data_IF_889551532029
#
_entry.id   IF_889551532029
#
_cell.length_a   1.000
_cell.length_b   1.000
_cell.length_c   1.000
_cell.angle_alpha   90.00
_cell.angle_beta   90.00
_cell.angle_gamma   90.00
#
_symmetry.space_group_name_H-M   'P 1'
#
loop_
_entity.id
_entity.type
_entity.pdbx_description
1 polymer ?
#
# COMPACT_ATOMS: atom_id res chain seq x y z
N UNK A 1 -13.81 17.12 -16.11
CA UNK A 1 -13.54 15.20 -15.23
C UNK A 1 -12.49 15.62 -14.48
N UNK A 2 -12.41 14.92 -13.66
CA UNK A 2 -11.18 14.79 -12.79
C UNK A 2 -10.71 13.57 -13.05
N UNK A 3 -9.65 12.94 -13.84
CA UNK A 3 -9.18 11.95 -14.14
C UNK A 3 -8.54 11.45 -13.06
N UNK A 4 -9.06 9.90 -12.75
CA UNK A 4 -9.19 9.44 -11.80
C UNK A 4 -7.41 9.00 -11.48
N UNK A 5 -6.92 9.06 -10.81
CA UNK A 5 -5.52 8.77 -10.78
C UNK A 5 -5.22 6.45 -11.10
N UNK A 6 -6.17 6.31 -10.74
CA UNK A 6 -6.49 4.56 -10.94
C UNK A 6 -6.45 4.96 -12.62
N UNK A 7 -7.11 5.42 -13.62
CA UNK A 7 -6.86 5.49 -14.74
C UNK A 7 -5.60 5.51 -15.63
N UNK A 8 -4.73 6.29 -14.46
CA UNK A 8 -3.42 6.44 -15.47
C UNK A 8 -2.26 5.49 -15.34
N UNK A 9 -2.66 4.89 -13.93
CA UNK A 9 -1.93 3.81 -12.75
C UNK A 9 -2.18 2.53 -13.90
N UNK A 10 -3.71 2.34 -14.65
CA UNK A 10 -3.83 0.88 -15.12
C UNK A 10 -3.15 1.39 -16.54
N UNK A 11 -3.48 2.42 -17.35
CA UNK A 11 -2.89 2.78 -18.46
C UNK A 11 -1.20 2.36 -18.73
N UNK A 12 -0.86 3.04 -17.44
CA UNK A 12 0.97 2.69 -17.24
C UNK A 12 0.87 1.13 -17.66
N UNK A 13 0.47 0.20 -16.84
CA UNK A 13 0.04 -1.21 -16.50
C UNK A 13 0.03 -1.77 -18.31
N UNK A 14 -0.65 -1.28 -19.03
CA UNK A 14 -1.56 -1.38 -20.14
C UNK A 14 -0.12 -1.61 -21.47
N UNK A 15 0.39 -0.53 -21.05
CA UNK A 15 1.71 0.47 -22.09
C UNK A 15 2.84 -0.70 -21.67
N UNK A 16 2.99 -1.34 -20.62
CA UNK A 16 4.22 -1.83 -20.13
C UNK A 16 5.29 -0.92 -19.66
N UNK A 17 4.66 0.32 -19.47
CA UNK A 17 5.98 1.58 -19.37
C UNK A 17 6.22 1.63 -17.32
N UNK A 18 6.55 2.14 -16.96
CA UNK A 18 7.06 2.47 -15.75
C UNK A 18 7.40 4.08 -15.80
N UNK A 19 6.85 4.58 -14.45
CA UNK A 19 7.00 5.84 -14.36
C UNK A 19 8.65 6.89 -14.31
N UNK A 20 9.64 6.31 -14.73
CA UNK A 20 10.66 6.92 -14.87
C UNK A 20 10.32 7.26 -16.86
N UNK A 21 9.74 6.04 -17.16
CA UNK A 21 9.51 6.23 -18.45
C UNK A 21 8.46 7.41 -18.77
N UNK A 22 7.58 8.08 -17.98
CA UNK A 22 6.66 9.07 -17.76
C UNK A 22 7.43 10.12 -17.69
N UNK A 23 8.39 10.55 -16.97
CA UNK A 23 9.38 11.38 -17.01
C UNK A 23 10.43 11.73 -17.74
N UNK A 24 9.92 10.65 -18.75
CA UNK A 24 10.97 11.27 -20.37
C UNK A 24 9.98 11.79 -21.40
N UNK A 25 9.00 11.59 -21.22
CA UNK A 25 7.54 11.69 -22.01
C UNK A 25 7.50 13.31 -22.46
N UNK A 26 6.91 13.48 -23.52
CA UNK A 26 6.85 14.77 -24.73
C UNK A 26 5.37 14.76 -23.38
N UNK A 27 4.69 16.35 -23.31
CA UNK A 27 3.45 17.06 -23.20
C UNK A 27 2.19 16.03 -23.79
N UNK A 28 2.59 16.17 -25.62
CA UNK A 28 1.98 15.38 -25.94
C UNK A 28 1.92 13.84 -26.45
N UNK A 29 3.19 13.01 -26.15
CA UNK A 29 3.24 12.08 -25.86
C UNK A 29 2.50 11.09 -24.44
N UNK A 30 2.27 12.44 -23.75
CA UNK A 30 1.18 12.21 -22.27
C UNK A 30 0.02 12.27 -22.94
N UNK A 31 -0.52 13.07 -23.76
CA UNK A 31 -1.44 13.70 -24.06
C UNK A 31 -2.29 12.51 -24.47
N UNK A 32 -1.47 12.05 -25.44
CA UNK A 32 -1.75 11.00 -26.90
C UNK A 32 -2.08 8.97 -26.41
N UNK A 33 -0.90 9.21 -25.25
CA UNK A 33 -0.80 7.51 -25.03
C UNK A 33 -1.98 7.44 -23.48
N UNK A 34 -2.15 8.50 -22.30
CA UNK A 34 -2.75 8.88 -21.70
C UNK A 34 -4.45 9.50 -21.53
N UNK A 35 -4.76 9.79 -23.03
CA UNK A 35 -6.02 10.82 -22.99
C UNK A 35 -6.34 12.11 -21.96
N UNK A 36 -5.38 11.91 -21.86
CA UNK A 36 -5.08 13.75 -20.71
C UNK A 36 -5.13 14.85 -21.49
N UNK A 37 -6.11 15.71 -20.71
CA UNK A 37 -6.09 17.08 -21.50
C UNK A 37 -4.93 17.73 -20.79
N UNK A 38 -4.03 18.11 -22.29
CA UNK A 38 -2.80 19.56 -22.22
C UNK A 38 -2.39 19.98 -21.07
N UNK A 39 -3.76 20.77 -20.58
CA UNK A 39 -3.48 21.21 -18.89
C UNK A 39 -2.88 20.08 -17.38
N UNK A 40 -3.69 19.03 -17.54
CA UNK A 40 -3.29 17.98 -16.53
C UNK A 40 -1.89 17.70 -17.20
N UNK A 41 -1.86 17.02 -18.05
CA UNK A 41 -0.03 16.50 -18.90
C UNK A 41 0.92 17.35 -18.56
N UNK A 42 0.68 19.07 -18.56
CA UNK A 42 1.27 20.02 -18.35
C UNK A 42 1.68 19.88 -16.62
N UNK A 43 0.92 19.92 -15.90
CA UNK A 43 1.05 19.95 -14.59
C UNK A 43 2.27 18.22 -14.21
N UNK A 44 1.45 17.37 -14.57
CA UNK A 44 2.13 16.09 -14.87
C UNK A 44 4.02 16.01 -14.71
N UNK A 45 3.93 16.73 -15.80
CA UNK A 45 5.73 16.99 -16.24
C UNK A 45 6.30 18.18 -15.76
N UNK A 46 5.41 18.49 -15.08
CA UNK A 46 6.08 19.57 -14.12
C UNK A 46 6.57 19.12 -12.61
N UNK A 47 5.27 18.85 -12.54
CA UNK A 47 5.91 17.46 -11.22
C UNK A 47 7.06 16.46 -10.72
N UNK A 48 7.18 16.22 -12.38
CA UNK A 48 7.83 15.03 -12.45
C UNK A 48 9.16 15.58 -12.77
N UNK A 49 9.45 16.76 -13.21
CA UNK A 49 11.19 17.45 -13.38
C UNK A 49 11.01 18.30 -11.86
N UNK A 50 10.19 18.47 -11.31
CA UNK A 50 10.69 18.73 -9.91
C UNK A 50 9.76 17.93 -8.87
N UNK A 51 10.59 16.58 -8.38
CA UNK A 51 10.37 16.04 -7.37
C UNK A 51 10.55 16.29 -5.73
N UNK A 52 10.62 17.41 -5.49
CA UNK A 52 10.60 18.19 -4.35
C UNK A 52 9.96 17.85 -3.38
N UNK A 53 8.61 17.15 -3.13
CA UNK A 53 7.76 16.94 -2.82
C UNK A 53 8.05 15.39 -2.21
N UNK A 54 8.90 14.30 -2.62
CA UNK A 54 9.13 12.98 -1.92
C UNK A 54 10.50 13.94 -0.96
N UNK A 55 11.35 13.75 -0.17
CA UNK A 55 11.69 13.70 0.90
C UNK A 55 12.67 12.48 0.72
N UNK A 56 14.36 12.58 0.67
CA UNK A 56 14.84 11.10 0.07
C UNK A 56 14.05 10.23 1.48
N UNK A 57 13.83 10.74 2.78
CA UNK A 57 13.45 9.30 3.69
C UNK A 57 12.41 8.87 2.93
N UNK A 58 11.35 9.63 2.59
CA UNK A 58 9.94 9.05 2.15
C UNK A 58 10.52 8.28 0.49
N UNK A 59 11.13 8.65 0.09
CA UNK A 59 11.41 8.49 -1.39
C UNK A 59 12.12 6.83 -1.42
N UNK A 60 13.33 6.70 -0.22
CA UNK A 60 13.75 4.98 0.28
C UNK A 60 12.38 4.17 0.21
N UNK A 61 11.14 4.36 0.90
CA UNK A 61 10.10 3.67 1.44
C UNK A 61 8.92 3.69 -0.10
N UNK A 62 9.33 4.21 -0.80
CA UNK A 62 8.10 4.41 -1.62
C UNK A 62 7.96 3.01 -2.76
N UNK A 63 7.40 2.06 -2.88
CA UNK A 63 7.74 1.01 -4.00
C UNK A 63 6.42 1.13 -4.92
N UNK A 64 6.74 0.95 -6.44
CA UNK A 64 6.11 0.85 -7.53
C UNK A 64 5.49 0.19 -8.31
N UNK A 65 4.31 -0.19 -8.76
CA UNK A 65 4.00 -1.15 -9.72
C UNK A 65 5.93 -1.90 -10.55
N UNK A 66 6.11 -2.90 -10.55
CA UNK A 66 7.35 -3.00 -11.31
C UNK A 66 8.41 -3.10 -10.31
N UNK A 67 8.49 -2.69 -9.61
CA UNK A 67 9.84 -2.50 -8.16
C UNK A 67 9.71 -4.14 -7.38
N UNK A 68 10.83 -4.56 -7.53
CA UNK A 68 10.93 -6.29 -7.18
C UNK A 68 10.10 -6.28 -5.82
N UNK A 69 9.94 -5.04 -4.76
CA UNK A 69 9.43 -5.15 -3.25
C UNK A 69 7.61 -4.59 -3.54
N UNK A 70 7.46 -4.38 -4.48
CA UNK A 70 5.93 -4.57 -5.24
C UNK A 70 5.26 -5.29 -4.98
N UNK A 71 4.39 -5.94 -4.26
CA UNK A 71 4.04 -6.80 -3.92
C UNK A 71 2.27 -7.49 -5.02
N UNK A 72 2.89 -7.45 -6.57
CA UNK A 72 2.11 -7.75 -7.55
C UNK A 72 1.01 -8.48 -6.43
N UNK A 73 1.33 -9.55 -6.76
CA UNK A 73 0.51 -11.21 -6.07
C UNK A 73 -1.16 -10.44 -5.86
N UNK A 74 -0.68 -9.90 -4.63
CA UNK A 74 -1.72 -9.26 -3.78
C UNK A 74 -2.93 -8.59 -4.22
N UNK A 75 -2.44 -8.14 -5.62
CA UNK A 75 -3.55 -7.02 -6.15
C UNK A 75 -4.01 -7.60 -7.50
N UNK A 76 -3.47 -8.93 -7.74
CA UNK A 76 -3.90 -9.47 -9.55
C UNK A 76 -5.30 -9.57 -9.40
N UNK A 77 -6.11 -10.03 -8.77
CA UNK A 77 -7.75 -9.96 -8.12
C UNK A 77 -7.98 -8.67 -7.58
N UNK A 78 -8.13 -8.04 -6.97
CA UNK A 78 -8.29 -6.87 -5.94
C UNK A 78 -9.31 -5.89 -6.67
N UNK A 79 -10.54 -5.60 -5.99
CA UNK A 79 -11.05 -5.00 -6.42
C UNK A 79 -11.14 -3.65 -5.21
N UNK A 80 -10.94 -2.79 -5.44
CA UNK A 80 -10.58 -1.56 -6.55
C UNK A 80 -9.07 -1.88 -7.34
N UNK A 81 -9.25 -1.71 -8.13
CA UNK A 81 -7.63 -2.31 -8.89
C UNK A 81 -6.15 -1.64 -8.01
N UNK A 82 -4.79 -2.56 -8.42
CA UNK A 82 -4.02 -2.01 -7.69
C UNK A 82 -3.48 -0.52 -7.52
N UNK A 83 -3.11 -0.56 -6.25
CA UNK A 83 -2.52 1.13 -5.79
C UNK A 83 -1.31 0.96 -7.04
N UNK A 84 -1.34 2.73 -6.71
CA UNK A 84 -0.32 3.66 -7.83
C UNK A 84 1.51 3.07 -6.96
N UNK A 85 0.66 3.63 -5.93
CA UNK A 85 2.42 3.66 -5.04
C UNK A 85 2.03 2.93 -4.07
N UNK A 86 2.98 2.25 -2.86
CA UNK A 86 2.98 2.35 -1.93
C UNK A 86 4.07 2.67 -0.88
N UNK A 87 4.02 3.11 0.66
CA UNK A 87 5.35 3.30 1.10
C UNK A 87 5.11 1.92 2.34
N UNK A 88 6.00 1.22 2.16
CA UNK A 88 6.62 0.73 3.00
C UNK A 88 7.59 0.49 3.97
N UNK A 89 7.26 0.28 5.18
CA UNK A 89 7.96 0.66 6.59
C UNK A 89 8.43 -0.99 7.21
N UNK A 90 9.77 -1.10 7.55
CA UNK A 90 9.59 -2.74 8.58
C UNK A 90 9.93 -3.47 7.34
N UNK A 91 9.88 -4.91 7.72
CA UNK A 91 10.27 -6.22 7.09
C UNK A 91 9.52 -6.35 5.73
N UNK A 92 10.02 -5.32 4.76
CA UNK A 92 9.40 -5.61 3.06
C UNK A 92 8.94 -7.35 2.65
N UNK A 93 9.67 -7.96 3.32
CA UNK A 93 10.38 -9.79 2.98
C UNK A 93 8.90 -10.20 3.33
N UNK A 94 7.73 -9.89 4.43
CA UNK A 94 6.48 -9.85 4.57
C UNK A 94 5.83 -10.17 3.61
N UNK A 95 5.76 -8.70 2.77
CA UNK A 95 4.80 -8.38 1.60
C UNK A 95 4.81 -9.54 0.17
N UNK A 96 6.01 -10.18 0.04
CA UNK A 96 6.55 -11.15 -0.90
C UNK A 96 6.46 -12.58 -0.12
N UNK A 97 6.42 -12.80 1.37
CA UNK A 97 5.60 -14.09 1.64
C UNK A 97 4.84 -14.48 1.10
N UNK A 98 4.98 -16.40 0.62
CA UNK A 98 4.02 -17.16 0.37
C UNK A 98 2.78 -17.66 1.73
N UNK A 99 3.33 -17.41 3.21
CA UNK A 99 2.81 -17.09 4.60
C UNK A 99 0.88 -17.15 4.20
N UNK A 100 0.26 -17.69 4.20
CA UNK A 100 -1.26 -17.24 4.37
C UNK A 100 -1.48 -15.94 5.59
N UNK A 101 -2.11 -15.08 4.79
CA UNK A 101 -2.60 -14.12 5.83
C UNK A 101 -3.92 -14.21 6.01
N UNK A 102 -4.35 -13.72 7.79
CA UNK A 102 -5.65 -13.34 8.47
C UNK A 102 -5.83 -11.55 8.23
N UNK A 103 -6.67 -11.08 7.58
CA UNK A 103 -6.86 -9.76 7.81
C UNK A 103 -8.14 -9.78 9.39
N UNK A 104 -7.81 -8.82 9.64
CA UNK A 104 -9.07 -8.65 11.30
C UNK A 104 -8.75 -7.22 11.16
N UNK A 105 -9.98 -6.78 11.48
CA UNK A 105 -10.61 -5.45 11.31
C UNK A 105 -12.18 -5.45 12.51
N UNK A 106 -12.38 -4.55 12.93
CA UNK A 106 -13.40 -4.16 14.15
C UNK A 106 -13.43 -2.83 14.42
N UNK A 107 -13.85 -2.69 15.39
CA UNK A 107 -14.47 -1.95 16.43
C UNK A 107 -13.19 -1.46 16.96
N UNK A 108 -12.98 0.31 17.19
CA UNK A 108 -12.35 1.01 17.72
C UNK A 108 -12.79 0.99 19.24
N UNK A 109 -14.40 0.78 19.20
CA UNK A 109 -14.59 1.16 20.72
C UNK A 109 -15.22 -0.32 20.90
N UNK A 110 -14.71 -1.35 21.66
CA UNK A 110 -15.73 -2.58 22.28
C UNK A 110 -15.02 -3.23 23.64
N UNK A 111 -15.83 -3.82 24.15
CA UNK A 111 -15.43 -4.43 25.35
C UNK A 111 -14.11 -5.55 25.40
N UNK A 112 -13.45 -5.60 26.52
CA UNK A 112 -12.53 -6.23 26.90
C UNK A 112 -12.32 -7.48 26.56
N UNK A 113 -13.72 -7.96 26.41
CA UNK A 113 -14.10 -9.55 26.19
C UNK A 113 -13.79 -9.70 24.46
N UNK A 114 -14.31 -8.96 23.72
CA UNK A 114 -13.52 -8.88 22.32
C UNK A 114 -12.90 -8.84 22.23
N UNK A 115 -12.13 -7.79 22.44
CA UNK A 115 -10.32 -7.42 22.48
C UNK A 115 -9.76 -8.97 23.00
N UNK A 116 -9.63 -9.37 24.13
CA UNK A 116 -9.55 -10.58 24.61
C UNK A 116 -9.58 -11.21 23.57
N UNK A 117 -11.09 -11.99 23.22
CA UNK A 117 -10.90 -12.41 22.11
C UNK A 117 -10.38 -12.54 20.99
N UNK A 118 -9.43 -10.95 20.40
CA UNK A 118 -9.35 -11.10 19.39
C UNK A 118 -7.72 -11.16 19.24
N UNK A 119 -7.01 -11.10 20.10
CA UNK A 119 -5.53 -10.90 21.03
C UNK A 119 -5.66 -13.10 20.52
N UNK A 120 -6.49 -13.37 21.25
CA UNK A 120 -6.31 -15.25 21.31
C UNK A 120 -6.18 -15.43 19.95
N UNK A 121 -6.84 -15.26 18.98
CA UNK A 121 -7.34 -15.62 17.92
C UNK A 121 -6.25 -15.19 16.86
N UNK A 122 -5.88 -14.36 17.17
CA UNK A 122 -4.52 -13.91 16.40
C UNK A 122 -3.45 -14.69 17.13
N UNK A 123 -3.21 -14.93 17.94
CA UNK A 123 -1.92 -16.10 18.85
C UNK A 123 -2.23 -17.25 18.01
N UNK A 124 -3.04 -17.60 17.82
CA UNK A 124 -3.64 -19.16 16.73
C UNK A 124 -3.41 -19.01 16.04
N UNK A 125 -3.51 -18.15 15.28
CA UNK A 125 -3.36 -17.78 13.67
C UNK A 125 -1.78 -18.04 13.64
N UNK A 126 -0.72 -17.34 14.48
CA UNK A 126 0.68 -16.95 14.58
C UNK A 126 0.77 -18.52 14.60
N UNK A 127 0.35 -18.96 15.56
CA UNK A 127 0.96 -20.65 15.57
C UNK A 127 0.69 -21.49 14.85
N UNK A 128 0.11 -21.33 13.54
CA UNK A 128 -0.80 -22.01 12.24
C UNK A 128 0.82 -21.15 11.09
N UNK A 129 1.53 -20.43 12.03
CA UNK A 129 2.49 -19.66 10.76
C UNK A 129 1.77 -18.94 9.62
N UNK A 130 0.42 -18.27 10.59
CA UNK A 130 -0.24 -16.96 9.91
C UNK A 130 -0.03 -15.68 9.68
N UNK A 131 0.13 -14.73 8.58
CA UNK A 131 0.66 -13.25 9.10
C UNK A 131 -0.82 -12.85 9.23
N UNK A 132 -0.56 -12.13 10.15
CA UNK A 132 -1.66 -11.36 10.64
C UNK A 132 -1.98 -9.73 9.93
N UNK A 133 -2.70 -9.12 9.54
CA UNK A 133 -3.20 -7.50 8.71
C UNK A 133 -4.32 -7.39 9.25
N UNK A 134 -4.01 -6.21 9.92
CA UNK A 134 -4.90 -5.14 10.38
C UNK A 134 -4.44 -3.59 9.83
N UNK A 135 -5.52 -2.58 10.15
CA UNK A 135 -5.18 -1.15 10.11
C UNK A 135 -4.74 -0.48 11.59
N UNK A 136 -4.17 -1.08 12.07
CA UNK A 136 -3.46 -0.45 13.48
C UNK A 136 -4.64 0.53 14.15
N UNK A 137 -5.49 0.66 13.78
CA UNK A 137 -6.54 1.31 14.87
C UNK A 137 -6.19 1.02 16.54
N UNK A 138 -6.66 2.47 17.22
CA UNK A 138 -7.38 1.26 18.55
C UNK A 138 -8.34 0.07 18.44
N UNK A 139 -8.27 -0.67 19.69
CA UNK A 139 -9.26 -1.51 19.77
C UNK A 139 -8.76 -2.80 19.09
N UNK A 140 -10.12 -3.33 18.40
CA UNK A 140 -9.87 -4.66 17.79
C UNK A 140 -8.31 -4.96 16.97
N UNK A 141 -8.05 -3.78 16.21
CA UNK A 141 -7.08 -3.67 15.19
C UNK A 141 -5.54 -3.68 15.89
N UNK A 142 -5.66 -3.09 17.19
CA UNK A 142 -4.08 -2.87 18.20
C UNK A 142 -4.44 -4.09 18.59
N UNK A 143 -5.41 -5.14 18.93
CA UNK A 143 -5.58 -6.32 19.85
C UNK A 143 -4.93 -7.58 19.00
N UNK A 144 -5.27 -7.64 17.60
CA UNK A 144 -4.85 -8.27 16.31
C UNK A 144 -3.54 -8.23 16.44
N UNK A 145 -2.86 -6.94 16.42
CA UNK A 145 -1.35 -6.90 16.17
C UNK A 145 -1.01 -7.15 17.64
N UNK A 146 -1.27 -6.69 18.55
CA UNK A 146 -0.77 -7.23 20.10
C UNK A 146 -0.52 -8.84 20.45
N UNK A 147 -1.53 -9.64 19.98
CA UNK A 147 -1.47 -10.78 19.98
C UNK A 147 -1.36 -11.77 18.96
N UNK A 148 -0.79 -11.47 17.78
CA UNK A 148 0.63 -11.63 16.77
C UNK A 148 1.70 -11.51 17.51
N UNK A 149 2.13 -10.52 18.01
CA UNK A 149 3.44 -9.98 18.74
C UNK A 149 3.75 -10.48 19.54
N UNK A 150 2.82 -10.98 20.57
CA UNK A 150 2.81 -11.52 22.27
C UNK A 150 3.01 -13.47 21.77
N UNK A 151 2.88 -13.42 20.66
CA UNK A 151 3.30 -15.14 20.38
C UNK A 151 4.20 -15.08 19.49
N UNK A 152 5.08 -14.18 19.15
CA UNK A 152 6.24 -14.29 18.24
C UNK A 152 6.17 -14.29 17.10
N UNK A 153 4.97 -13.91 16.27
CA UNK A 153 4.39 -13.84 15.08
C UNK A 153 4.65 -12.53 14.35
N UNK A 154 4.58 -12.76 12.92
CA UNK A 154 4.51 -11.59 11.85
C UNK A 154 3.73 -10.47 11.88
N UNK A 155 3.49 -9.37 11.41
CA UNK A 155 2.07 -8.92 11.64
C UNK A 155 2.24 -7.56 10.32
N UNK A 156 1.07 -7.06 9.72
CA UNK A 156 1.65 -5.88 8.15
C UNK A 156 0.17 -5.15 9.16
N UNK A 157 0.61 -3.76 8.95
CA UNK A 157 -0.45 -2.66 9.46
C UNK A 157 -0.38 -1.87 8.19
N UNK A 158 -1.64 -1.64 7.57
CA UNK A 158 -2.58 -0.77 6.16
C UNK A 158 -3.17 0.09 7.01
N UNK A 159 -2.22 1.31 6.91
CA UNK A 159 -2.34 2.57 7.39
C UNK A 159 -3.08 3.64 6.57
N UNK A 160 -4.30 4.02 7.15
CA UNK A 160 -5.20 4.76 6.26
C UNK A 160 -4.21 6.42 6.42
N UNK A 161 -3.55 6.64 7.14
CA UNK A 161 -3.14 7.93 6.94
C UNK A 161 -1.44 7.69 6.61
N UNK A 162 -0.83 9.01 6.48
CA UNK A 162 0.66 8.83 5.70
C UNK A 162 1.76 8.40 6.51
N UNK A 163 2.56 7.92 6.25
CA UNK A 163 3.18 6.50 7.76
C UNK A 163 4.07 7.77 8.35
N UNK A 164 4.36 8.70 8.02
CA UNK A 164 5.17 9.68 8.87
C UNK A 164 4.51 10.56 9.91
N UNK A 165 3.22 10.36 9.94
CA UNK A 165 2.42 10.29 10.86
C UNK A 165 1.73 9.31 11.92
N UNK A 166 2.75 8.06 11.79
CA UNK A 166 2.76 7.17 13.23
C UNK A 166 3.47 7.57 14.61
N UNK A 167 2.85 8.29 15.43
CA UNK A 167 3.27 8.86 16.75
C UNK A 167 2.09 8.82 18.07
#
# INVERSE_FOLDING_TARGET
GKVKAQTVAQRIQTLGKNVNDLASMTVDGICESFGLPVSVANELVSQLANPVWISEEIGERLVLPGDNNFPNELFLNASPPMPVALWLEGDVSLMRSTLPRLGIAGSRNTSEEILNLTHRLAGLAVKKNWVIVSGLAIGVDSAAHQGAIDHGGATVGVLASGILKMG
#
